data_IF_172700669891
#
_entry.id   IF_172700669891
#
_cell.length_a   1.000
_cell.length_b   1.000
_cell.length_c   1.000
_cell.angle_alpha   90.00
_cell.angle_beta   90.00
_cell.angle_gamma   90.00
#
_symmetry.space_group_name_H-M   'P 1'
#
loop_
_entity.id
_entity.type
_entity.pdbx_description
1 polymer ?
#
# COMPACT_ATOMS: atom_id res chain seq x y z
N UNK A 1 -41.79 0.57 28.36
CA UNK A 1 -40.86 1.63 27.81
C UNK A 1 -39.61 0.28 28.07
N UNK A 2 -39.30 -0.53 26.89
CA UNK A 2 -38.42 -1.98 27.23
C UNK A 2 -37.38 -0.76 26.76
N UNK A 3 -36.22 -1.02 27.58
CA UNK A 3 -34.55 -0.88 26.89
C UNK A 3 -33.99 -2.00 26.33
N UNK A 4 -34.03 -2.16 25.41
CA UNK A 4 -33.19 -3.09 24.47
C UNK A 4 -31.62 -2.91 24.71
N UNK A 5 -31.11 -3.23 25.46
CA UNK A 5 -29.48 -3.51 26.08
C UNK A 5 -29.09 -4.01 24.61
N UNK A 6 -28.58 -2.69 23.77
CA UNK A 6 -27.36 -3.44 22.85
C UNK A 6 -26.08 -3.65 23.47
N UNK A 7 -26.07 -4.37 23.90
CA UNK A 7 -24.67 -4.97 24.25
C UNK A 7 -24.04 -5.47 23.48
N UNK A 8 -23.61 -5.04 22.56
CA UNK A 8 -22.11 -5.31 21.58
C UNK A 8 -21.43 -6.09 22.12
N UNK A 9 -21.28 -7.01 22.31
CA UNK A 9 -20.35 -8.25 22.32
C UNK A 9 -19.07 -8.40 21.77
N UNK A 10 -18.40 -6.37 22.12
CA UNK A 10 -16.90 -6.48 21.45
C UNK A 10 -16.31 -7.86 22.28
N UNK A 11 -15.70 -8.42 21.01
CA UNK A 11 -14.68 -9.82 21.63
C UNK A 11 -13.65 -8.84 22.72
N UNK A 12 -13.05 -9.42 23.64
CA UNK A 12 -12.19 -8.41 24.44
C UNK A 12 -10.70 -7.91 23.85
N UNK A 13 -10.68 -8.72 22.33
CA UNK A 13 -9.41 -8.47 21.96
C UNK A 13 -9.74 -7.10 20.17
N UNK A 14 -11.18 -6.70 20.53
CA UNK A 14 -11.72 -5.69 19.03
C UNK A 14 -11.99 -4.62 19.79
N UNK A 15 -10.70 -3.99 20.72
CA UNK A 15 -11.40 -2.88 21.73
C UNK A 15 -11.09 -1.73 20.23
N UNK A 16 -11.61 -0.29 20.41
CA UNK A 16 -11.78 0.25 18.98
C UNK A 16 -9.75 0.85 18.97
N UNK A 17 -9.55 0.78 19.99
CA UNK A 17 -7.97 1.26 20.46
C UNK A 17 -6.93 0.41 19.31
N UNK A 18 -7.38 -0.92 19.99
CA UNK A 18 -6.51 -2.13 18.82
C UNK A 18 -6.77 -1.59 17.45
N UNK A 19 -8.04 -1.67 17.12
CA UNK A 19 -8.17 -1.05 15.37
C UNK A 19 -7.68 -0.16 15.05
N UNK A 20 -7.58 1.13 15.88
CA UNK A 20 -7.20 2.31 15.82
C UNK A 20 -5.35 1.84 15.21
N UNK A 21 -5.05 1.43 16.47
CA UNK A 21 -3.40 1.43 16.83
C UNK A 21 -3.00 0.46 15.60
N UNK A 22 -3.52 -0.65 15.11
CA UNK A 22 -3.33 -1.22 13.89
C UNK A 22 -3.53 -0.83 12.48
N UNK A 23 -4.11 0.11 12.10
CA UNK A 23 -4.63 1.15 11.41
C UNK A 23 -3.89 1.92 11.06
N UNK A 24 -3.36 2.77 12.33
CA UNK A 24 -2.48 3.88 11.97
C UNK A 24 -1.09 3.54 11.74
N UNK A 25 -0.85 1.90 12.05
CA UNK A 25 0.92 1.15 11.96
C UNK A 25 0.67 1.07 10.53
N UNK A 26 -0.52 0.35 9.76
CA UNK A 26 -0.69 0.10 8.22
C UNK A 26 -0.29 1.38 7.98
N UNK A 27 -1.06 2.36 7.96
CA UNK A 27 -1.02 3.56 7.37
C UNK A 27 0.40 4.46 7.36
N UNK A 28 0.86 4.03 8.73
CA UNK A 28 2.05 4.54 8.94
C UNK A 28 3.54 4.03 7.94
N UNK A 29 3.21 2.79 7.75
CA UNK A 29 3.84 1.69 6.94
C UNK A 29 4.22 2.29 5.48
N UNK A 30 2.55 2.62 4.61
CA UNK A 30 2.16 2.55 3.77
C UNK A 30 2.36 3.75 3.50
N UNK A 31 2.25 5.05 4.23
CA UNK A 31 2.59 6.71 3.51
C UNK A 31 4.43 6.45 4.01
N UNK A 32 4.65 6.35 5.37
CA UNK A 32 6.22 6.71 5.58
C UNK A 32 6.95 5.82 4.18
N UNK A 33 7.04 4.64 4.05
CA UNK A 33 7.72 4.38 2.91
C UNK A 33 7.58 4.85 1.56
N UNK A 34 6.68 5.22 1.29
CA UNK A 34 6.11 6.22 -0.29
C UNK A 34 6.93 7.79 0.50
N UNK A 35 6.54 8.52 1.46
CA UNK A 35 7.28 9.75 1.57
C UNK A 35 8.54 9.63 1.33
N UNK A 36 9.48 8.44 1.81
CA UNK A 36 10.74 7.99 1.65
C UNK A 36 11.72 8.16 0.32
N UNK A 37 11.07 7.56 -0.93
CA UNK A 37 11.20 7.01 -1.93
C UNK A 37 11.79 9.08 -2.46
N UNK A 38 10.99 9.74 -2.54
CA UNK A 38 11.84 10.96 -3.11
C UNK A 38 13.14 11.35 -2.37
N UNK A 39 13.44 11.18 -1.43
CA UNK A 39 15.33 11.13 -0.73
C UNK A 39 15.76 10.05 -1.53
N UNK A 40 15.46 8.88 -1.93
CA UNK A 40 16.26 7.68 -2.93
C UNK A 40 16.33 8.67 -4.22
N UNK A 41 16.15 9.13 -4.93
CA UNK A 41 16.23 10.08 -6.21
C UNK A 41 17.60 9.92 -6.59
N UNK A 42 18.87 10.77 -5.86
CA UNK A 42 19.91 11.39 -6.01
C UNK A 42 20.49 10.31 -6.09
N UNK A 43 20.74 9.53 -4.41
CA UNK A 43 21.19 8.48 -4.97
C UNK A 43 21.24 7.11 -5.65
N UNK A 44 19.93 7.08 -6.00
CA UNK A 44 19.55 6.02 -6.68
C UNK A 44 19.86 6.33 -8.38
N UNK A 45 19.75 7.38 -8.57
CA UNK A 45 20.12 8.07 -9.87
C UNK A 45 21.69 8.09 -10.43
N UNK A 46 22.50 8.10 -9.38
CA UNK A 46 23.43 8.63 -9.39
C UNK A 46 24.63 7.02 -9.50
N UNK A 47 24.02 6.27 -8.44
CA UNK A 47 24.74 4.57 -8.23
C UNK A 47 24.48 3.64 -9.59
N UNK A 48 23.08 4.06 -10.29
CA UNK A 48 22.50 3.03 -11.08
C UNK A 48 23.10 3.85 -12.82
N UNK A 49 23.79 5.27 -12.63
CA UNK A 49 23.10 6.09 -13.58
C UNK A 49 22.34 6.23 -14.43
N UNK A 50 21.25 6.19 -14.00
CA UNK A 50 20.08 6.42 -14.43
C UNK A 50 19.41 8.08 -14.35
N UNK A 51 18.74 8.24 -15.32
CA UNK A 51 18.16 9.75 -15.77
C UNK A 51 17.05 9.60 -14.34
N UNK A 52 17.11 11.11 -13.59
CA UNK A 52 16.07 11.25 -13.48
C UNK A 52 14.23 11.23 -13.90
N UNK A 53 14.71 11.18 -14.96
CA UNK A 53 13.52 10.94 -15.77
C UNK A 53 12.66 9.33 -15.59
N UNK A 54 13.31 8.31 -15.53
CA UNK A 54 13.41 6.97 -15.56
C UNK A 54 12.72 6.89 -13.79
N UNK A 55 13.22 7.51 -12.34
CA UNK A 55 12.85 7.15 -11.26
C UNK A 55 11.61 8.10 -11.33
N UNK A 56 11.21 9.41 -11.50
CA UNK A 56 9.97 9.86 -11.99
C UNK A 56 9.19 9.38 -12.59
N UNK A 57 9.09 8.68 -13.81
CA UNK A 57 8.59 7.78 -14.38
C UNK A 57 7.79 6.66 -13.44
N UNK A 58 8.77 5.70 -12.71
CA UNK A 58 8.59 4.80 -11.81
C UNK A 58 7.70 5.65 -10.45
N UNK A 59 8.03 6.86 -9.73
CA UNK A 59 6.63 7.70 -9.17
C UNK A 59 5.30 7.46 -9.87
N UNK A 60 5.26 8.36 -11.12
CA UNK A 60 3.86 8.22 -11.87
C UNK A 60 3.66 7.31 -11.96
N UNK A 61 3.76 6.37 -12.11
CA UNK A 61 3.46 5.07 -12.78
C UNK A 61 2.92 4.46 -11.18
N UNK A 62 3.31 4.55 -10.02
CA UNK A 62 3.12 4.24 -8.66
C UNK A 62 1.55 4.71 -8.21
N UNK A 63 1.56 6.04 -8.55
CA UNK A 63 0.11 7.36 -8.56
C UNK A 63 -0.91 6.86 -9.12
N UNK A 64 -0.28 6.46 -10.61
CA UNK A 64 -1.38 5.68 -11.45
C UNK A 64 -1.58 4.37 -11.00
N UNK A 65 -1.38 3.33 -10.92
CA UNK A 65 -1.96 2.21 -10.53
C UNK A 65 -2.42 2.29 -9.43
N UNK A 66 -1.89 2.98 -8.26
CA UNK A 66 -2.68 3.58 -6.91
C UNK A 66 -4.42 3.98 -7.44
N UNK A 67 -3.96 5.08 -7.97
CA UNK A 67 -5.81 5.55 -8.62
C UNK A 67 -6.64 4.41 -9.15
N UNK A 68 -6.18 3.83 -9.99
CA UNK A 68 -6.53 3.14 -11.24
C UNK A 68 -7.03 1.42 -10.38
N UNK A 69 -6.31 1.55 -9.51
CA UNK A 69 -6.79 0.12 -8.46
C UNK A 69 -7.88 0.33 -7.25
N UNK A 70 -8.22 1.58 -7.38
CA UNK A 70 -8.98 1.73 -6.04
C UNK A 70 -10.40 1.25 -6.11
N UNK A 71 -10.97 1.33 -7.65
CA UNK A 71 -12.33 0.80 -7.65
C UNK A 71 -12.18 -0.77 -7.90
N UNK A 72 -11.13 -1.41 -7.90
CA UNK A 72 -10.62 -2.56 -8.23
C UNK A 72 -11.04 -3.13 -6.76
N UNK A 73 -10.36 -2.70 -5.98
CA UNK A 73 -9.66 -2.82 -4.20
C UNK A 73 -11.46 -2.60 -3.42
N UNK A 74 -12.38 -1.67 -4.28
CA UNK A 74 -13.84 -1.55 -3.79
C UNK A 74 -14.25 -2.79 -3.82
N UNK A 75 -14.40 -3.14 -5.00
CA UNK A 75 -15.06 -4.25 -5.79
C UNK A 75 -15.12 -5.76 -5.02
N UNK A 76 -13.88 -5.84 -4.85
CA UNK A 76 -12.49 -6.78 -4.03
C UNK A 76 -13.28 -7.27 -2.49
N UNK A 77 -13.24 -5.95 -2.32
CA UNK A 77 -13.60 -5.81 -1.02
C UNK A 77 -15.25 -6.14 -0.42
N UNK A 78 -15.78 -5.62 -1.20
CA UNK A 78 -17.06 -6.07 -1.31
C UNK A 78 -17.71 -7.29 -1.45
N UNK A 79 -17.16 -8.08 -2.39
CA UNK A 79 -17.17 -9.22 -3.11
C UNK A 79 -16.30 -10.38 -2.23
N UNK A 80 -15.49 -10.51 -1.42
CA UNK A 80 -14.58 -11.14 -0.81
C UNK A 80 -14.36 -10.95 0.92
N UNK A 81 -15.16 -9.86 1.20
CA UNK A 81 -14.52 -9.12 2.48
C UNK A 81 -13.46 -8.35 2.21
N UNK A 82 -12.82 -7.73 3.47
CA UNK A 82 -11.93 -6.50 3.61
C UNK A 82 -10.29 -7.13 3.92
N UNK A 83 -10.91 -8.50 4.83
CA UNK A 83 -9.41 -8.67 5.62
C UNK A 83 -8.83 -9.77 4.65
N UNK A 84 -9.57 -10.57 3.56
CA UNK A 84 -8.50 -10.64 2.37
C UNK A 84 -8.29 -10.01 1.29
N UNK A 85 -9.08 -9.32 0.80
CA UNK A 85 -7.97 -8.08 0.30
C UNK A 85 -6.63 -7.19 0.53
N UNK A 86 -7.02 -6.99 1.98
CA UNK A 86 -6.03 -6.10 2.34
C UNK A 86 -4.66 -6.88 2.86
N UNK A 87 -5.21 -8.05 3.46
CA UNK A 87 -4.00 -9.17 3.15
C UNK A 87 -3.31 -9.50 2.01
N UNK A 88 -3.51 -9.35 0.87
CA UNK A 88 -3.51 -9.73 -0.34
C UNK A 88 -2.70 -8.40 -1.17
N UNK A 89 -3.43 -7.37 -0.55
CA UNK A 89 -2.48 -5.91 -0.88
C UNK A 89 -1.16 -5.65 -0.31
N UNK A 90 -1.20 -6.43 0.93
CA UNK A 90 -0.04 -5.52 1.95
C UNK A 90 1.22 -7.23 1.49
N UNK A 91 0.52 -8.64 1.08
CA UNK A 91 1.54 -8.75 0.63
C UNK A 91 2.19 -8.37 -0.97
N UNK A 92 1.35 -7.98 -1.76
CA UNK A 92 1.79 -7.56 -3.19
C UNK A 92 2.83 -5.82 -2.77
N UNK A 93 2.51 -5.40 -1.58
CA UNK A 93 3.14 -4.05 -1.29
C UNK A 93 4.22 -4.84 -0.92
N UNK A 94 4.09 -5.43 -0.13
CA UNK A 94 5.95 -6.18 0.55
C UNK A 94 6.83 -6.61 -0.26
N UNK A 95 6.06 -7.85 -1.33
CA UNK A 95 6.63 -8.28 -2.73
C UNK A 95 7.51 -6.58 -3.60
N UNK A 96 6.29 -6.33 -3.96
CA UNK A 96 6.95 -4.65 -4.53
C UNK A 96 8.01 -3.82 -4.13
N UNK A 97 7.86 -3.70 -2.70
CA UNK A 97 9.27 -2.85 -2.13
C UNK A 97 10.04 -3.62 -1.60
N UNK A 98 10.35 -4.64 -1.84
CA UNK A 98 11.50 -5.86 -1.59
C UNK A 98 11.95 -5.84 -2.96
N UNK A 99 11.15 -5.98 -4.04
CA UNK A 99 11.51 -5.67 -5.58
C UNK A 99 12.67 -4.78 -6.09
N UNK A 100 11.96 -3.54 -5.05
CA UNK A 100 12.91 -2.13 -5.54
C UNK A 100 14.27 -2.41 -4.95
N UNK A 101 14.87 -3.59 -4.24
CA UNK A 101 15.70 -3.77 -3.31
C UNK A 101 16.87 -4.61 -4.41
N UNK A 102 16.48 -5.44 -5.23
CA UNK A 102 16.81 -6.56 -5.80
C UNK A 102 17.22 -6.21 -7.41
N UNK A 103 16.14 -4.98 -7.81
CA UNK A 103 16.11 -4.55 -9.53
C UNK A 103 16.98 -4.25 -9.75
N UNK A 104 17.95 -4.08 -10.44
CA UNK A 104 19.12 -3.54 -11.00
C UNK A 104 18.79 -2.49 -12.30
N UNK A 105 17.49 -2.69 -13.03
CA UNK A 105 17.17 -2.33 -14.06
C UNK A 105 16.23 -1.16 -14.10
N UNK A 106 16.02 -0.49 -15.12
CA UNK A 106 14.88 0.55 -15.35
C UNK A 106 13.61 -0.27 -14.84
N UNK A 107 13.17 -1.20 -16.18
CA UNK A 107 12.04 -1.47 -16.19
C UNK A 107 11.49 -2.46 -15.07
N UNK A 108 12.78 -2.89 -14.05
CA UNK A 108 12.68 -3.40 -12.81
C UNK A 108 11.80 -2.53 -11.89
N UNK A 109 12.93 -1.41 -11.58
CA UNK A 109 12.12 -0.43 -11.16
C UNK A 109 10.43 0.25 -11.05
N UNK A 110 10.20 0.10 -12.64
CA UNK A 110 8.69 0.52 -12.68
C UNK A 110 7.90 -0.35 -13.11
N UNK A 111 8.12 -1.54 -12.62
CA UNK A 111 7.76 -2.86 -12.74
C UNK A 111 7.18 -3.34 -10.84
N UNK A 112 8.40 -3.19 -9.95
CA UNK A 112 8.50 -3.38 -8.59
C UNK A 112 7.80 -1.99 -7.40
N UNK A 113 8.66 -0.75 -8.23
CA UNK A 113 8.36 0.36 -7.26
C UNK A 113 7.22 1.00 -8.06
N UNK A 114 6.93 1.46 -9.29
CA UNK A 114 5.47 1.80 -9.43
C UNK A 114 4.49 0.98 -9.84
N UNK A 115 4.83 0.24 -10.27
CA UNK A 115 3.17 -0.93 -10.43
C UNK A 115 2.96 -1.70 -9.84
N UNK A 116 3.85 -2.58 -8.91
CA UNK A 116 3.44 -3.53 -7.87
C UNK A 116 3.54 -2.65 -6.40
N UNK A 117 3.91 -1.59 -6.21
CA UNK A 117 3.49 -0.94 -4.96
C UNK A 117 2.61 0.02 -5.09
N UNK A 118 2.23 0.56 -6.45
CA UNK A 118 1.31 1.20 -6.60
C UNK A 118 0.04 0.42 -6.19
N UNK A 119 0.09 -0.78 -7.19
CA UNK A 119 -1.61 -1.69 -6.98
C UNK A 119 -1.95 -2.46 -5.62
N UNK A 120 -0.71 -2.79 -4.40
CA UNK A 120 -0.57 -2.96 -3.05
C UNK A 120 -0.73 -2.06 -2.34
N UNK A 121 -0.58 -1.13 -2.24
CA UNK A 121 -1.05 0.76 -1.54
C UNK A 121 -2.77 0.61 -1.68
N UNK A 122 -3.27 0.62 -3.19
CA UNK A 122 -4.89 0.95 -3.12
C UNK A 122 -5.32 -0.59 -2.91
N UNK A 123 -4.82 -1.69 -2.64
CA UNK A 123 -5.44 -2.90 -2.34
C UNK A 123 -5.74 -2.99 -0.79
N UNK A 124 -5.01 -2.02 -0.14
CA UNK A 124 -4.51 -2.13 1.52
C UNK A 124 -5.54 -0.56 2.27
N UNK A 125 -5.81 0.02 1.00
CA UNK A 125 -7.00 1.09 0.63
C UNK A 125 -8.17 1.03 2.17
N UNK A 126 -8.55 1.27 2.88
CA UNK A 126 -9.62 1.11 3.51
C UNK A 126 -10.32 2.31 2.85
N UNK A 127 -11.63 1.34 2.37
CA UNK A 127 -12.94 2.18 1.59
C UNK A 127 -14.03 1.15 2.18
#
# INVERSE_FOLDING_TARGET
METTDYRLTVKRWQTPLVVLLGGCLISLIGFGARSSYGLYLGPVTEAFGWSRETFALAMALQNLFWGLCLPIAGMLADRYGPVWVIGGGALIYAVGTFGVTVVDTELGLHLTGGVLVGTGVALTSFS
#
